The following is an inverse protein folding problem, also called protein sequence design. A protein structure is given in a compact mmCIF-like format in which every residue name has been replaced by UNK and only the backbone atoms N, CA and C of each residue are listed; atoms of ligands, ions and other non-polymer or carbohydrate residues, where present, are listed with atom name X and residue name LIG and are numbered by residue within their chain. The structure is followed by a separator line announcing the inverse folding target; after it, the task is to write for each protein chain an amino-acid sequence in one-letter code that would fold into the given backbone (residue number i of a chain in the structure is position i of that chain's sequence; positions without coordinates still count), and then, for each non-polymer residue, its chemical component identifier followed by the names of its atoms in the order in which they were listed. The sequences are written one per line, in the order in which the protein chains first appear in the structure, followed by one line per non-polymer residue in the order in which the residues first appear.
data_IF_893486239835
#
_entry.id   IF_893486239835
#
_cell.length_a   1.000
_cell.length_b   1.000
_cell.length_c   1.000
_cell.angle_alpha   90.00
_cell.angle_beta   90.00
_cell.angle_gamma   90.00
#
_symmetry.space_group_name_H-M   'P 1'
#
loop_
_entity.id
_entity.type
_entity.pdbx_description
1 polymer ?
#
# COMPACT_ATOMS: atom_id res chain seq x y z
N UNK A 1 0.62 -48.22 5.66
CA UNK A 1 -0.22 -47.12 6.75
C UNK A 1 1.07 -46.21 6.69
N UNK A 2 2.23 -45.57 6.14
CA UNK A 2 2.40 -44.45 6.18
C UNK A 2 2.02 -43.45 4.92
N UNK A 3 0.94 -44.54 3.89
CA UNK A 3 0.35 -43.52 2.66
C UNK A 3 -0.54 -42.43 3.12
N UNK A 4 -1.18 -42.97 4.10
CA UNK A 4 -2.67 -42.08 4.48
C UNK A 4 -2.45 -40.86 5.38
N UNK A 5 -0.99 -40.51 5.84
CA UNK A 5 -0.31 -39.75 6.19
C UNK A 5 -0.08 -38.39 5.16
N UNK A 6 0.64 -39.05 4.46
CA UNK A 6 1.01 -37.73 3.65
C UNK A 6 0.30 -37.07 2.47
N UNK A 7 -1.29 -37.72 2.37
CA UNK A 7 -2.54 -37.25 2.09
C UNK A 7 -3.50 -36.47 2.71
N UNK A 8 -2.99 -36.11 4.01
CA UNK A 8 -4.22 -35.16 5.18
C UNK A 8 -2.63 -34.25 4.77
N UNK A 9 -1.76 -34.05 4.74
CA UNK A 9 -0.78 -32.46 4.86
C UNK A 9 -0.73 -32.30 3.50
N UNK A 10 -1.38 -32.37 2.29
CA UNK A 10 -1.69 -31.63 1.24
C UNK A 10 -2.66 -30.96 1.27
N UNK A 11 -3.70 -31.59 1.93
CA UNK A 11 -5.20 -30.43 2.17
C UNK A 11 -4.87 -29.40 3.24
N UNK A 12 -3.81 -29.19 4.12
CA UNK A 12 -3.60 -28.28 5.08
C UNK A 12 -2.77 -27.37 3.97
N UNK A 13 -1.97 -27.26 2.98
CA UNK A 13 -1.08 -26.55 2.43
C UNK A 13 -2.10 -25.73 1.35
N UNK A 14 -3.15 -25.98 0.70
CA UNK A 14 -4.21 -25.12 -0.31
C UNK A 14 -4.91 -23.88 0.83
N UNK A 15 -4.59 -23.81 1.93
CA UNK A 15 -4.76 -22.39 2.80
C UNK A 15 -4.22 -22.14 3.56
N UNK A 16 -2.49 -21.29 2.37
CA UNK A 16 -1.94 -20.48 2.72
C UNK A 16 -2.81 -19.50 2.47
N UNK A 17 -3.73 -18.10 3.03
CA UNK A 17 -3.88 -17.10 3.21
C UNK A 17 -3.19 -16.01 2.02
N UNK A 18 -4.18 -15.95 0.97
CA UNK A 18 -3.79 -14.31 0.69
C UNK A 18 -4.38 -13.27 1.16
N UNK A 19 -3.87 -13.13 2.01
CA UNK A 19 -4.48 -12.13 3.05
C UNK A 19 -3.55 -10.67 2.20
N UNK A 20 -4.38 -9.71 1.89
CA UNK A 20 -3.32 -8.69 1.47
C UNK A 20 -3.79 -7.73 3.29
N UNK A 21 -3.32 -8.14 3.80
CA UNK A 21 -3.08 -7.31 5.11
C UNK A 21 -1.90 -5.87 5.14
N UNK A 22 -2.86 -4.87 4.72
CA UNK A 22 -2.35 -3.75 5.68
C UNK A 22 -2.31 -3.79 7.08
N UNK A 23 -1.05 -3.80 7.18
CA UNK A 23 -0.69 -3.59 8.92
C UNK A 23 -0.30 -2.57 9.31
N UNK A 24 -1.08 -1.46 9.74
CA UNK A 24 -0.90 -0.14 9.99
C UNK A 24 -1.08 -0.46 11.26
N UNK A 25 0.31 -0.94 11.59
CA UNK A 25 0.75 -0.59 12.82
C UNK A 25 1.15 0.76 13.48
N UNK A 26 0.91 1.46 14.23
CA UNK A 26 0.93 2.58 15.05
C UNK A 26 1.84 3.65 14.71
N UNK A 27 1.43 4.44 14.20
CA UNK A 27 2.09 6.05 14.47
C UNK A 27 0.73 6.75 13.32
N UNK A 28 0.50 7.87 14.02
CA UNK A 28 -0.46 8.78 13.63
C UNK A 28 -0.06 9.03 11.70
N UNK A 29 0.22 8.25 10.79
CA UNK A 29 0.22 8.41 9.70
C UNK A 29 -1.01 8.98 8.98
N UNK A 30 -0.67 10.39 8.62
CA UNK A 30 -1.88 11.35 8.40
C UNK A 30 -2.38 10.53 7.46
N UNK A 31 -4.11 10.35 8.28
CA UNK A 31 -5.03 9.41 7.43
C UNK A 31 -4.93 9.61 5.59
N UNK A 32 -4.47 11.12 5.30
CA UNK A 32 -4.09 11.19 3.51
C UNK A 32 -2.85 10.54 2.80
N UNK A 33 -1.93 10.41 3.83
CA UNK A 33 -0.91 9.47 3.12
C UNK A 33 -1.52 7.99 2.45
N UNK A 34 -2.47 6.92 3.05
CA UNK A 34 -3.27 6.13 2.76
C UNK A 34 -4.41 6.29 2.27
N UNK A 35 -5.38 7.49 2.33
CA UNK A 35 -6.30 7.88 1.71
C UNK A 35 -6.14 8.97 0.71
N UNK A 36 -6.41 8.75 -0.67
CA UNK A 36 -6.30 9.25 -1.42
C UNK A 36 -7.54 10.90 -1.57
N UNK A 37 -8.45 10.47 -1.15
CA UNK A 37 -9.59 11.16 -0.88
C UNK A 37 -9.29 12.23 -0.20
N UNK A 38 -8.64 12.31 0.73
CA UNK A 38 -7.91 13.54 1.84
C UNK A 38 -6.68 14.12 1.18
N UNK A 39 -6.58 13.47 0.28
CA UNK A 39 -4.96 14.43 -0.42
C UNK A 39 -5.81 15.75 -1.07
N UNK A 40 -5.20 17.06 -1.17
CA UNK A 40 -5.19 18.42 -2.08
C UNK A 40 -3.78 18.54 -3.24
N UNK A 41 -3.30 17.94 -3.25
CA UNK A 41 -1.93 17.78 -3.94
C UNK A 41 -0.72 16.83 -3.06
N UNK A 42 0.34 17.36 -3.66
CA UNK A 42 1.65 16.79 -3.98
C UNK A 42 2.84 17.81 -3.94
N UNK A 43 3.75 17.48 -2.79
CA UNK A 43 5.10 18.42 -2.82
C UNK A 43 5.41 16.77 -3.58
N UNK A 44 6.65 17.51 -4.79
CA UNK A 44 7.36 17.00 -5.52
C UNK A 44 8.58 16.26 -5.57
N UNK A 45 9.61 15.93 -5.70
CA UNK A 45 11.00 15.84 -5.57
C UNK A 45 11.91 16.54 -5.94
N UNK A 46 11.57 17.16 -6.89
CA UNK A 46 12.38 18.08 -7.55
C UNK A 46 12.18 19.59 -6.84
N UNK A 47 11.06 19.62 -5.42
CA UNK A 47 10.73 21.05 -5.11
C UNK A 47 9.73 21.94 -5.75
N UNK A 48 8.85 20.99 -6.63
CA UNK A 48 7.65 21.51 -6.98
C UNK A 48 6.49 21.14 -6.21
N UNK A 49 5.43 21.94 -6.68
CA UNK A 49 4.33 21.50 -6.03
C UNK A 49 3.46 21.08 -7.05
N UNK A 50 2.00 19.96 -7.06
CA UNK A 50 1.65 19.54 -7.65
C UNK A 50 0.23 19.49 -7.22
N UNK A 51 -1.42 19.77 -7.91
CA UNK A 51 -2.36 19.47 -7.61
C UNK A 51 -2.90 18.12 -7.89
N UNK A 52 -2.10 17.48 -8.67
CA UNK A 52 -2.30 16.05 -8.51
C UNK A 52 -2.90 15.69 -7.14
N UNK A 53 -3.48 14.74 -7.16
CA UNK A 53 -4.02 13.47 -5.78
C UNK A 53 -3.60 12.18 -6.22
N UNK A 54 -3.54 11.50 -7.25
CA UNK A 54 -3.81 10.22 -7.86
C UNK A 54 -2.28 9.62 -8.75
N UNK A 55 -2.53 8.41 -9.05
CA UNK A 55 -1.38 7.84 -9.84
C UNK A 55 -1.00 9.04 -10.91
N UNK A 56 0.31 8.93 -10.75
CA UNK A 56 1.19 9.60 -12.01
C UNK A 56 1.48 10.91 -11.58
N UNK A 57 0.75 11.61 -10.18
CA UNK A 57 1.51 12.66 -9.95
C UNK A 57 2.99 12.61 -9.35
N UNK A 58 3.52 14.05 -9.73
CA UNK A 58 5.20 14.33 -9.96
C UNK A 58 5.57 13.32 -10.97
N UNK A 59 5.40 12.89 -11.78
CA UNK A 59 5.98 11.91 -12.82
C UNK A 59 7.23 12.51 -14.02
N UNK A 60 6.84 13.21 -14.05
CA UNK A 60 7.73 14.56 -14.59
C UNK A 60 9.07 15.14 -13.57
N UNK A 61 8.78 15.10 -12.18
CA UNK A 61 9.27 15.91 -11.61
C UNK A 61 9.68 14.58 -10.44
N UNK A 62 10.39 13.67 -10.76
CA UNK A 62 11.30 12.66 -9.91
C UNK A 62 9.93 11.84 -8.79
N UNK A 63 8.59 11.98 -9.16
CA UNK A 63 8.15 11.38 -8.28
C UNK A 63 7.53 12.34 -7.19
N UNK A 64 6.14 11.88 -5.30
CA UNK A 64 5.72 12.66 -4.67
C UNK A 64 6.77 12.24 -4.11
N UNK A 65 7.34 13.44 -3.43
CA UNK A 65 8.12 13.44 -1.93
C UNK A 65 6.95 13.43 -0.79
N UNK A 66 6.13 14.23 -0.56
CA UNK A 66 4.74 14.07 0.43
C UNK A 66 3.53 14.29 -0.32
N UNK A 67 2.67 13.71 0.22
CA UNK A 67 0.80 14.32 -0.23
C UNK A 67 0.62 15.37 0.87
N UNK A 68 0.04 16.51 0.52
CA UNK A 68 -0.33 17.89 0.59
C UNK A 68 -1.81 17.24 1.15
N UNK A 69 -2.24 17.31 2.02
CA UNK A 69 -3.52 17.00 3.03
C UNK A 69 -4.70 18.19 2.99
N UNK A 70 -5.77 17.52 3.10
CA UNK A 70 -6.98 18.73 3.48
C UNK A 70 -7.03 18.49 5.09
#
# INVERSE_FOLDING_TARGET
MKKLITLLFLLVSSITFSDCSKDDNNAPQSDCQTDASKRRGARCKDGTESMATGSGACSGHGGVDYWLCK
#
